data_IF_125046882969
#
_entry.id   IF_125046882969
#
_cell.length_a   1.000
_cell.length_b   1.000
_cell.length_c   1.000
_cell.angle_alpha   90.00
_cell.angle_beta   90.00
_cell.angle_gamma   90.00
#
_symmetry.space_group_name_H-M   'P 1'
#
loop_
_entity.id
_entity.type
_entity.pdbx_description
1 polymer ?
#
# COMPACT_ATOMS: atom_id res chain seq x y z
N UNK A 1 -29.53 -55.21 3.04
CA UNK A 1 -30.39 -53.99 3.72
C UNK A 1 -29.38 -52.64 3.76
N UNK A 2 -28.74 -52.32 2.57
CA UNK A 2 -27.80 -51.61 2.23
C UNK A 2 -28.27 -50.09 2.77
N UNK A 3 -28.17 -49.22 3.95
CA UNK A 3 -28.43 -48.06 4.35
C UNK A 3 -27.15 -47.30 3.50
N UNK A 4 -27.67 -46.45 2.35
CA UNK A 4 -26.58 -45.55 1.83
C UNK A 4 -26.62 -44.43 2.64
N UNK A 5 -25.51 -44.08 2.97
CA UNK A 5 -25.57 -42.87 3.83
C UNK A 5 -25.34 -41.53 3.14
N UNK A 6 -26.28 -40.60 2.58
CA UNK A 6 -26.40 -39.42 2.19
C UNK A 6 -25.54 -38.48 2.62
N UNK A 7 -24.44 -38.47 1.51
CA UNK A 7 -23.01 -37.15 1.99
C UNK A 7 -23.96 -35.81 1.89
N UNK A 8 -24.03 -35.41 3.27
CA UNK A 8 -24.03 -33.84 3.44
C UNK A 8 -23.61 -32.93 2.61
N UNK A 9 -24.21 -32.15 1.77
CA UNK A 9 -23.65 -30.79 1.03
C UNK A 9 -22.29 -30.01 1.80
N UNK A 10 -21.52 -29.50 1.66
CA UNK A 10 -20.59 -28.52 1.66
C UNK A 10 -21.42 -27.50 2.22
N UNK A 11 -21.23 -27.64 3.65
CA UNK A 11 -21.60 -25.69 4.38
C UNK A 11 -20.43 -25.21 4.16
N UNK A 12 -20.78 -23.75 3.62
CA UNK A 12 -20.17 -22.82 3.34
C UNK A 12 -19.31 -22.18 4.71
N UNK A 13 -18.02 -22.35 4.46
CA UNK A 13 -17.07 -22.23 5.89
C UNK A 13 -16.86 -20.97 5.42
N UNK A 14 -17.41 -20.26 5.08
CA UNK A 14 -16.52 -18.71 5.36
C UNK A 14 -16.63 -17.64 6.14
N UNK A 15 -17.13 -18.55 7.36
CA UNK A 15 -17.10 -17.72 8.34
C UNK A 15 -15.70 -17.67 9.77
N UNK A 16 -14.82 -16.37 9.45
CA UNK A 16 -13.85 -16.07 10.07
C UNK A 16 -14.05 -16.59 11.52
N UNK A 17 -13.85 -17.68 11.79
CA UNK A 17 -13.66 -17.38 13.82
C UNK A 17 -12.28 -16.38 14.07
N UNK A 18 -12.86 -15.50 14.63
CA UNK A 18 -12.05 -14.43 15.47
C UNK A 18 -11.72 -14.95 16.97
N UNK A 19 -10.47 -15.55 16.93
CA UNK A 19 -9.65 -15.80 18.43
C UNK A 19 -9.28 -14.31 18.73
N UNK A 20 -8.88 -14.75 20.53
CA UNK A 20 -7.96 -13.40 20.95
C UNK A 20 -6.42 -13.38 20.60
N UNK A 21 -6.31 -14.72 20.59
CA UNK A 21 -4.45 -14.74 20.59
C UNK A 21 -4.29 -15.49 19.36
N UNK A 22 -2.91 -15.30 19.12
CA UNK A 22 -2.51 -16.55 17.87
C UNK A 22 -2.75 -17.50 18.14
N UNK A 23 -2.91 -18.73 16.72
CA UNK A 23 -2.57 -19.97 16.84
C UNK A 23 -1.53 -20.76 18.08
N UNK A 24 -0.49 -20.00 17.61
CA UNK A 24 1.03 -20.82 18.10
C UNK A 24 0.67 -20.57 20.00
N UNK A 25 0.57 -19.40 20.28
CA UNK A 25 0.20 -19.19 21.93
C UNK A 25 -0.91 -20.43 22.49
N UNK A 26 -2.03 -20.44 22.12
CA UNK A 26 -3.14 -21.71 21.61
C UNK A 26 -2.11 -23.42 21.98
N UNK A 27 -1.34 -23.29 21.04
CA UNK A 27 -0.80 -24.19 20.53
C UNK A 27 -0.26 -24.76 22.09
N UNK A 28 0.93 -23.97 22.31
CA UNK A 28 1.89 -23.96 23.52
C UNK A 28 0.32 -24.13 24.91
N UNK A 29 -0.45 -23.90 25.50
CA UNK A 29 -1.25 -23.13 26.27
C UNK A 29 -2.15 -25.16 26.35
N UNK A 30 -2.12 -25.80 25.47
CA UNK A 30 -2.75 -27.12 25.07
C UNK A 30 -1.78 -28.73 24.95
N UNK A 31 -0.82 -27.99 24.78
CA UNK A 31 0.62 -28.76 24.51
C UNK A 31 0.10 -29.48 23.35
N UNK A 32 0.32 -28.94 22.18
CA UNK A 32 0.07 -29.56 20.83
C UNK A 32 0.71 -28.54 20.06
N UNK A 33 0.77 -28.74 18.18
CA UNK A 33 1.19 -28.00 17.53
C UNK A 33 0.27 -27.13 17.17
N UNK A 34 0.83 -25.89 16.16
CA UNK A 34 -0.75 -24.89 15.52
C UNK A 34 -1.11 -25.57 14.69
N UNK A 35 -0.63 -26.68 13.81
CA UNK A 35 -1.42 -27.81 13.20
C UNK A 35 -2.63 -28.43 13.61
N UNK A 36 -2.40 -29.08 15.04
CA UNK A 36 -3.68 -29.64 15.50
C UNK A 36 -4.48 -28.61 16.07
N UNK A 37 -3.91 -27.41 16.31
CA UNK A 37 -5.19 -26.21 16.54
C UNK A 37 -5.81 -25.77 15.05
N UNK A 38 -5.37 -25.69 13.78
CA UNK A 38 -6.24 -25.00 13.16
C UNK A 38 -7.15 -26.39 12.79
N UNK A 39 -6.47 -27.85 12.92
CA UNK A 39 -7.61 -28.89 12.71
C UNK A 39 -9.07 -28.91 13.24
N UNK A 40 -8.83 -28.64 14.19
CA UNK A 40 -9.85 -28.39 15.44
C UNK A 40 -10.61 -27.15 14.92
N UNK A 41 -10.19 -25.97 14.52
CA UNK A 41 -10.81 -24.83 14.35
C UNK A 41 -11.99 -25.44 12.74
N UNK A 42 -11.07 -26.47 11.94
CA UNK A 42 -11.50 -27.16 10.65
C UNK A 42 -12.72 -27.75 10.93
N UNK A 43 -12.61 -28.52 11.71
CA UNK A 43 -13.92 -29.55 12.26
C UNK A 43 -14.97 -29.09 12.86
N UNK A 44 -13.91 -28.34 13.92
CA UNK A 44 -15.47 -27.39 14.42
C UNK A 44 -16.40 -26.18 12.67
N UNK A 45 -15.55 -25.94 12.29
CA UNK A 45 -16.75 -25.24 11.36
C UNK A 45 -17.46 -26.59 10.42
N UNK A 46 -16.95 -27.13 10.58
CA UNK A 46 -17.79 -28.78 9.99
C UNK A 46 -18.79 -29.11 10.21
N UNK A 47 -18.61 -28.71 11.62
CA UNK A 47 -19.90 -29.72 12.35
C UNK A 47 -20.65 -28.10 13.16
N UNK A 48 -20.34 -26.81 12.37
CA UNK A 48 -20.83 -25.63 13.22
C UNK A 48 -20.88 -25.40 14.91
N UNK A 49 -19.92 -26.04 15.08
CA UNK A 49 -19.51 -25.71 16.62
C UNK A 49 -18.29 -25.48 16.46
N UNK A 50 -17.64 -24.37 16.90
CA UNK A 50 -16.26 -23.78 17.12
C UNK A 50 -15.77 -24.01 18.51
N UNK A 51 -14.13 -24.40 18.61
CA UNK A 51 -13.65 -24.86 19.57
C UNK A 51 -13.55 -23.58 20.56
N UNK A 52 -13.78 -23.91 21.98
CA UNK A 52 -13.75 -23.02 23.10
C UNK A 52 -12.16 -22.37 23.14
N UNK A 53 -10.97 -22.22 22.74
CA UNK A 53 -9.82 -22.02 23.03
C UNK A 53 -9.73 -20.50 23.49
N UNK A 54 -10.65 -20.12 23.75
CA UNK A 54 -10.27 -19.47 24.84
C UNK A 54 -10.77 -19.51 26.61
N UNK A 55 -11.18 -20.85 26.24
CA UNK A 55 -11.93 -21.23 27.65
C UNK A 55 -11.26 -22.29 27.33
N UNK A 56 -10.00 -23.00 28.44
CA UNK A 56 -9.57 -24.18 27.98
C UNK A 56 -10.31 -24.97 29.12
N UNK A 57 -11.14 -24.61 30.16
CA UNK A 57 -12.33 -25.10 30.92
C UNK A 57 -13.39 -26.04 30.06
N UNK A 58 -13.99 -25.50 29.02
CA UNK A 58 -14.78 -25.86 28.03
C UNK A 58 -14.26 -26.59 26.91
N UNK A 59 -12.80 -26.82 26.51
CA UNK A 59 -12.51 -27.31 25.62
C UNK A 59 -12.36 -28.98 25.30
N UNK A 60 -12.56 -29.62 26.78
CA UNK A 60 -12.91 -30.84 27.04
C UNK A 60 -14.11 -31.55 26.82
N UNK A 61 -15.58 -30.68 26.98
CA UNK A 61 -16.82 -30.34 26.38
C UNK A 61 -17.21 -30.87 25.55
N UNK A 62 -16.46 -29.44 24.37
CA UNK A 62 -16.50 -29.32 23.16
C UNK A 62 -15.52 -30.40 22.14
N UNK A 63 -14.46 -30.86 22.71
CA UNK A 63 -14.02 -32.41 21.92
C UNK A 63 -14.79 -33.57 22.00
N UNK A 64 -15.53 -33.72 23.45
CA UNK A 64 -16.46 -35.01 23.52
C UNK A 64 -17.68 -34.89 22.49
N UNK A 65 -18.37 -33.67 22.17
CA UNK A 65 -19.34 -33.20 20.82
C UNK A 65 -19.14 -33.43 19.55
N UNK A 66 -17.56 -33.23 19.25
CA UNK A 66 -17.08 -32.98 18.39
C UNK A 66 -16.20 -34.06 17.78
N UNK A 67 -15.43 -34.22 18.23
CA UNK A 67 -14.55 -35.33 17.93
C UNK A 67 -15.21 -36.94 18.34
N UNK A 68 -14.65 -37.69 17.14
CA UNK A 68 -15.27 -38.84 17.46
C UNK A 68 -14.38 -40.07 18.51
N UNK A 69 -12.92 -39.47 18.29
CA UNK A 69 -11.98 -40.07 19.62
C UNK A 69 -12.28 -39.79 20.94
N UNK A 70 -11.49 -40.84 21.64
CA UNK A 70 -11.61 -40.49 23.13
C UNK A 70 -10.87 -38.97 23.35
N UNK A 71 -10.96 -38.23 24.71
CA UNK A 71 -10.56 -36.72 24.77
C UNK A 71 -9.68 -37.36 25.50
N UNK A 72 -8.40 -36.64 24.88
CA UNK A 72 -6.89 -36.36 25.40
C UNK A 72 -7.20 -36.06 26.97
N UNK A 73 -6.46 -37.28 28.18
CA UNK A 73 -5.82 -36.64 29.06
C UNK A 73 -5.89 -35.64 29.79
N UNK A 74 -5.47 -34.90 28.72
CA UNK A 74 -4.39 -33.44 29.07
C UNK A 74 -5.56 -32.17 29.08
N UNK A 75 -6.71 -32.51 28.62
CA UNK A 75 -7.98 -31.89 28.32
C UNK A 75 -8.93 -31.85 29.56
N UNK A 76 -8.88 -33.38 29.82
CA UNK A 76 -9.57 -33.45 31.00
C UNK A 76 -8.71 -32.75 32.61
N UNK A 77 -7.51 -32.87 32.41
CA UNK A 77 -6.60 -32.21 33.19
C UNK A 77 -7.04 -30.83 33.56
N UNK A 78 -7.14 -30.00 32.33
CA UNK A 78 -7.39 -28.50 32.81
C UNK A 78 -8.65 -28.38 32.65
N UNK A 79 -9.67 -29.23 32.48
CA UNK A 79 -10.97 -29.24 32.76
C UNK A 79 -11.28 -29.22 34.89
N UNK A 80 -10.22 -30.11 35.36
CA UNK A 80 -10.08 -30.61 36.70
C UNK A 80 -9.58 -28.81 37.72
N UNK A 81 -8.61 -28.52 36.97
CA UNK A 81 -7.25 -27.85 37.03
C UNK A 81 -8.09 -26.41 37.62
N UNK A 82 -9.20 -26.22 37.24
CA UNK A 82 -10.09 -24.92 37.41
C UNK A 82 -10.55 -25.00 38.65
N UNK A 83 -9.95 -24.49 39.59
CA UNK A 83 -9.91 -23.62 41.12
C UNK A 83 -9.11 -23.43 42.27
N UNK A 84 -8.44 -22.77 42.37
CA UNK A 84 -9.29 -21.48 42.63
C UNK A 84 -8.53 -20.15 41.65
N UNK A 85 -8.95 -19.10 40.79
CA UNK A 85 -8.67 -17.81 40.79
C UNK A 85 -7.93 -17.50 42.46
N UNK A 86 -6.54 -17.46 42.44
CA UNK A 86 -5.62 -16.98 42.87
C UNK A 86 -5.12 -15.72 42.60
N UNK A 87 -6.21 -14.89 43.03
CA UNK A 87 -5.63 -13.73 43.18
C UNK A 87 -4.22 -13.32 44.07
N UNK A 88 -2.76 -13.19 43.28
CA UNK A 88 -1.79 -13.43 43.47
C UNK A 88 -2.08 -11.79 44.12
N UNK A 89 -1.09 -11.31 44.93
CA UNK A 89 -1.00 -10.35 46.09
C UNK A 89 0.08 -9.29 44.69
N UNK A 90 -0.59 -8.39 44.06
CA UNK A 90 -0.05 -7.75 43.16
C UNK A 90 1.05 -7.13 44.37
N UNK A 91 2.35 -7.10 44.02
CA UNK A 91 2.61 -6.06 45.15
C UNK A 91 2.73 -4.61 44.65
N UNK A 92 2.24 -3.87 45.43
CA UNK A 92 2.16 -2.75 45.45
C UNK A 92 3.15 -1.51 44.55
N UNK A 93 3.19 -1.84 43.35
CA UNK A 93 3.88 -0.96 42.74
C UNK A 93 3.36 0.67 42.85
N UNK A 94 3.62 1.57 43.10
CA UNK A 94 3.75 2.66 43.17
C UNK A 94 2.75 3.17 41.94
N UNK A 95 1.69 4.13 42.09
CA UNK A 95 1.03 4.49 40.95
C UNK A 95 2.01 4.57 39.54
N UNK A 96 1.62 4.32 38.56
CA UNK A 96 2.86 4.51 37.55
C UNK A 96 2.40 5.74 36.85
N UNK A 97 3.46 6.53 37.10
CA UNK A 97 3.18 8.07 36.66
C UNK A 97 2.81 8.11 35.58
N UNK A 98 1.24 9.12 35.30
CA UNK A 98 1.17 9.00 34.05
C UNK A 98 1.79 9.81 33.24
N UNK A 99 1.62 8.46 31.81
CA UNK A 99 2.73 8.81 30.54
C UNK A 99 1.92 10.34 29.74
N UNK A 100 2.73 11.26 29.50
CA UNK A 100 2.03 12.01 29.28
C UNK A 100 2.53 11.65 27.32
N UNK A 101 1.68 11.92 26.44
CA UNK A 101 1.31 11.72 24.88
C UNK A 101 1.16 12.91 24.56
N UNK A 102 1.00 13.96 25.42
CA UNK A 102 0.59 15.03 24.31
C UNK A 102 1.37 15.38 23.32
N UNK A 103 2.62 14.76 23.51
CA UNK A 103 4.18 15.03 22.25
C UNK A 103 3.60 14.02 21.19
N UNK A 104 2.74 13.15 21.19
CA UNK A 104 2.27 11.87 19.82
C UNK A 104 1.72 12.33 19.27
N UNK A 105 2.19 13.06 18.18
CA UNK A 105 1.26 13.41 16.37
C UNK A 105 1.23 12.61 15.82
N UNK A 106 0.12 12.22 14.81
CA UNK A 106 -0.68 11.53 14.33
C UNK A 106 0.66 11.75 12.62
N UNK A 107 1.16 10.83 12.37
CA UNK A 107 2.08 11.14 10.93
C UNK A 107 1.55 10.50 9.84
N UNK A 108 1.33 11.38 9.03
CA UNK A 108 1.01 11.49 7.36
C UNK A 108 1.79 9.88 7.27
N UNK A 109 1.52 8.85 5.92
CA UNK A 109 2.43 8.05 5.45
C UNK A 109 3.53 8.66 5.08
N UNK A 110 3.22 9.92 4.05
CA UNK A 110 4.58 10.40 3.99
C UNK A 110 5.61 10.93 4.53
N UNK A 111 5.53 11.42 5.39
CA UNK A 111 5.99 12.53 7.06
C UNK A 111 6.64 11.04 7.68
N UNK A 112 5.64 9.63 7.57
CA UNK A 112 6.82 8.44 8.38
C UNK A 112 7.50 8.15 7.59
N UNK A 113 7.53 7.95 6.11
CA UNK A 113 8.90 7.42 5.43
C UNK A 113 9.95 8.34 5.69
N UNK A 114 9.27 9.61 5.98
CA UNK A 114 10.81 10.66 6.17
C UNK A 114 11.05 10.52 7.33
N UNK A 115 10.50 10.41 8.61
CA UNK A 115 11.26 10.03 9.51
C UNK A 115 11.92 8.82 9.94
N UNK A 116 11.40 7.93 9.06
CA UNK A 116 12.09 6.42 8.91
C UNK A 116 13.09 6.52 8.25
N UNK A 117 13.37 7.46 7.23
CA UNK A 117 14.55 7.70 6.22
C UNK A 117 15.82 8.82 7.23
N UNK A 118 15.39 9.50 7.93
CA UNK A 118 16.10 9.70 9.08
C UNK A 118 16.90 9.33 10.13
N UNK A 119 15.69 8.12 10.51
CA UNK A 119 16.32 7.12 11.83
C UNK A 119 17.64 6.23 11.19
N UNK A 120 17.03 5.82 9.96
CA UNK A 120 18.30 5.14 9.10
C UNK A 120 19.33 5.75 8.72
N UNK A 121 19.59 6.86 8.59
CA UNK A 121 20.62 7.84 8.60
C UNK A 121 21.47 7.96 10.19
N UNK A 122 20.54 7.93 10.89
CA UNK A 122 21.23 8.38 12.80
C UNK A 122 21.67 6.51 12.74
N UNK A 123 20.85 5.52 12.72
CA UNK A 123 21.63 4.29 12.90
C UNK A 123 22.22 3.75 12.02
N UNK A 124 22.77 4.11 10.99
CA UNK A 124 24.14 4.06 10.12
C UNK A 124 25.16 5.12 10.50
N UNK A 125 24.88 6.05 11.03
CA UNK A 125 25.67 6.80 11.81
C UNK A 125 26.78 6.32 12.58
N UNK A 126 25.87 5.98 14.02
CA UNK A 126 25.80 5.46 14.99
C UNK A 126 26.45 3.99 14.57
N UNK A 127 26.10 3.00 13.56
CA UNK A 127 26.90 1.99 13.07
C UNK A 127 28.30 2.24 12.59
N UNK A 128 28.40 3.09 11.95
CA UNK A 128 29.80 3.92 11.53
C UNK A 128 30.79 4.20 12.51
N UNK A 129 30.52 5.24 13.56
CA UNK A 129 30.77 5.02 15.47
C UNK A 129 31.47 3.88 15.62
N UNK A 130 30.47 2.87 15.82
CA UNK A 130 30.35 2.07 16.52
C UNK A 130 31.96 1.05 16.45
N UNK A 131 31.98 1.07 14.73
CA UNK A 131 33.16 0.31 13.68
C UNK A 131 34.46 1.30 13.97
N UNK A 132 34.48 2.49 14.65
CA UNK A 132 35.93 3.22 15.16
C UNK A 132 36.11 3.02 16.09
N UNK A 133 34.86 2.93 17.09
CA UNK A 133 35.38 2.27 18.58
C UNK A 133 35.64 1.04 19.08
N UNK A 134 35.75 -0.28 18.44
CA UNK A 134 36.73 -1.46 18.04
C UNK A 134 35.67 -2.21 19.54
N UNK A 135 34.94 -2.02 19.75
CA UNK A 135 33.53 -2.59 20.79
C UNK A 135 32.80 -3.78 19.58
N UNK A 136 33.17 -4.72 19.86
CA UNK A 136 32.51 -5.68 18.69
C UNK A 136 30.86 -5.84 19.36
N UNK A 137 30.32 -6.25 20.65
CA UNK A 137 29.03 -6.21 21.32
C UNK A 137 28.10 -4.74 20.74
N UNK A 138 29.06 -4.09 20.71
CA UNK A 138 28.17 -2.30 20.23
C UNK A 138 27.64 -2.27 18.94
N UNK A 139 28.79 -2.84 18.12
CA UNK A 139 28.83 -3.27 16.63
C UNK A 139 27.60 -4.46 16.36
N UNK A 140 27.70 -5.35 16.86
CA UNK A 140 26.33 -6.34 16.57
C UNK A 140 25.30 -5.35 16.74
N UNK A 141 24.98 -5.27 17.90
CA UNK A 141 23.66 -4.09 18.30
C UNK A 141 23.12 -3.51 17.30
N UNK A 142 24.13 -2.04 17.12
CA UNK A 142 23.66 -1.50 15.78
C UNK A 142 24.09 -1.88 14.48
N UNK A 143 24.33 -2.66 13.90
CA UNK A 143 24.13 -3.70 12.95
C UNK A 143 22.81 -4.14 12.52
N UNK A 144 21.64 -4.56 14.23
CA UNK A 144 20.41 -5.41 14.00
C UNK A 144 19.76 -3.86 13.97
N UNK A 145 19.86 -2.99 14.71
CA UNK A 145 19.06 -1.97 14.32
C UNK A 145 19.04 -0.87 13.38
N UNK A 146 20.24 -1.39 12.43
CA UNK A 146 20.17 -0.43 11.09
C UNK A 146 19.34 -1.68 10.37
N UNK A 147 19.79 -3.04 10.21
CA UNK A 147 18.94 -3.99 9.57
C UNK A 147 17.38 -3.88 9.67
N UNK A 148 16.99 -3.84 11.00
CA UNK A 148 15.46 -3.70 11.38
C UNK A 148 14.88 -2.30 10.98
N UNK A 149 15.43 -1.32 10.99
CA UNK A 149 15.18 0.26 10.42
C UNK A 149 15.15 0.14 8.92
N UNK A 150 15.90 -0.14 8.26
CA UNK A 150 16.12 -0.78 7.22
C UNK A 150 14.96 -1.65 6.17
N UNK A 151 14.69 -2.63 6.83
CA UNK A 151 13.51 -3.49 6.44
C UNK A 151 11.98 -2.81 6.67
N UNK A 152 12.07 -2.05 7.83
CA UNK A 152 10.90 -1.28 7.77
C UNK A 152 10.81 -0.26 7.11
N UNK A 153 11.95 0.55 6.81
CA UNK A 153 11.79 1.79 5.68
C UNK A 153 11.33 0.65 4.36
N UNK A 154 11.89 -0.27 3.95
CA UNK A 154 11.53 -0.63 2.82
C UNK A 154 10.15 -1.36 2.47
N UNK A 155 9.21 -2.18 3.59
CA UNK A 155 7.83 -1.96 4.04
C UNK A 155 7.37 -0.99 3.65
N UNK A 156 7.65 0.27 4.42
CA UNK A 156 6.95 1.90 3.76
C UNK A 156 6.51 1.95 2.84
N UNK A 157 8.13 2.28 2.02
CA UNK A 157 8.14 2.57 0.53
C UNK A 157 7.44 1.85 -0.10
N UNK A 158 7.41 0.52 -0.12
CA UNK A 158 6.72 -0.40 -1.10
C UNK A 158 4.94 -0.14 -0.22
N UNK A 159 4.43 -0.06 0.54
CA UNK A 159 3.36 0.51 0.97
C UNK A 159 2.55 1.58 0.58
N UNK A 160 3.67 2.85 0.13
CA UNK A 160 3.43 3.90 -0.05
C UNK A 160 3.54 3.99 -1.57
N UNK A 161 4.15 3.28 -2.15
CA UNK A 161 4.23 2.84 -3.85
C UNK A 161 2.56 2.48 -4.17
N UNK A 162 2.39 1.14 -3.80
CA UNK A 162 1.28 0.30 -3.86
C UNK A 162 -0.40 1.54 -3.73
N UNK A 163 0.32 2.19 -2.23
CA UNK A 163 -1.19 3.44 -1.80
C UNK A 163 -1.23 4.32 -2.96
N UNK A 164 -0.01 4.58 -3.58
CA UNK A 164 0.41 5.57 -5.07
C UNK A 164 -0.09 4.92 -5.74
N UNK A 165 0.19 3.62 -6.78
CA UNK A 165 -0.58 3.06 -7.48
C UNK A 165 -1.89 2.80 -7.73
N UNK A 166 -2.89 2.24 -6.23
CA UNK A 166 -4.29 2.48 -6.35
C UNK A 166 -4.96 3.38 -5.92
N UNK A 167 -3.93 4.58 -6.14
CA UNK A 167 -4.94 6.18 -6.01
C UNK A 167 -5.01 6.15 -7.87
N UNK A 168 -4.05 6.50 -8.66
CA UNK A 168 -3.72 6.39 -10.24
C UNK A 168 -2.76 7.47 -9.73
N UNK A 169 -2.08 7.84 -9.18
CA UNK A 169 -1.14 8.75 -8.53
C UNK A 169 0.41 7.74 -8.78
N UNK A 170 0.38 7.13 -9.84
CA UNK A 170 2.06 6.51 -10.33
C UNK A 170 2.48 7.56 -11.11
N UNK A 171 2.62 8.23 -11.92
CA UNK A 171 3.45 9.24 -12.79
C UNK A 171 3.46 11.02 -11.52
N UNK A 172 4.55 11.13 -11.45
CA UNK A 172 4.74 12.50 -10.82
C UNK A 172 3.78 13.44 -11.31
N UNK A 173 3.10 13.66 -10.73
CA UNK A 173 1.89 14.95 -11.89
C UNK A 173 2.70 16.31 -11.70
N UNK A 174 3.55 16.51 -11.11
CA UNK A 174 4.82 17.35 -11.11
C UNK A 174 5.19 17.23 -12.07
N UNK A 175 5.66 16.21 -12.80
CA UNK A 175 6.94 16.20 -14.04
C UNK A 175 5.56 15.71 -15.39
N UNK A 176 4.89 15.54 -14.84
CA UNK A 176 3.84 15.03 -16.24
C UNK A 176 3.08 16.85 -16.58
N UNK A 177 3.12 17.72 -15.38
CA UNK A 177 2.64 18.92 -15.62
C UNK A 177 3.35 19.81 -16.45
N UNK A 178 4.75 19.59 -16.29
CA UNK A 178 6.00 20.57 -16.68
C UNK A 178 6.40 19.92 -17.80
N UNK A 179 6.07 18.51 -18.31
CA UNK A 179 6.20 18.50 -19.16
C UNK A 179 5.05 18.56 -20.52
N UNK A 180 4.10 18.87 -19.93
CA UNK A 180 2.75 19.15 -20.87
C UNK A 180 3.29 20.79 -20.72
N UNK A 181 2.98 21.40 -20.27
CA UNK A 181 3.88 22.80 -20.16
C UNK A 181 5.06 23.13 -21.78
N UNK A 182 6.01 22.32 -21.29
CA UNK A 182 7.00 22.43 -22.32
C UNK A 182 6.43 21.69 -23.55
N UNK A 183 5.47 20.57 -24.07
CA UNK A 183 4.97 20.42 -25.61
C UNK A 183 4.26 21.41 -25.68
N UNK A 184 3.05 22.05 -25.16
CA UNK A 184 2.42 23.09 -25.56
C UNK A 184 3.13 24.07 -25.47
N UNK A 185 4.36 24.93 -25.04
CA UNK A 185 5.16 26.01 -25.58
C UNK A 185 5.73 25.35 -27.14
N UNK A 186 6.29 24.24 -27.29
CA UNK A 186 7.31 23.69 -28.31
C UNK A 186 5.89 23.64 -29.58
N UNK A 187 4.65 23.35 -29.40
CA UNK A 187 3.72 23.77 -30.45
C UNK A 187 3.10 25.02 -30.52
N UNK A 188 3.43 25.94 -29.21
CA UNK A 188 3.28 27.47 -29.64
C UNK A 188 4.20 27.77 -30.55
N UNK A 189 5.53 27.85 -30.16
CA UNK A 189 6.72 28.06 -30.89
C UNK A 189 6.57 27.83 -32.78
N UNK A 190 5.99 25.98 -33.11
CA UNK A 190 5.97 25.86 -34.00
C UNK A 190 4.87 26.60 -34.82
N UNK A 191 3.83 26.73 -34.12
CA UNK A 191 2.79 27.73 -34.93
C UNK A 191 3.06 28.84 -35.31
N UNK A 192 4.03 29.75 -34.12
CA UNK A 192 3.96 30.99 -34.42
C UNK A 192 5.43 30.84 -35.77
N UNK A 193 5.75 30.32 -36.12
CA UNK A 193 6.65 29.58 -36.97
C UNK A 193 6.79 28.98 -38.60
N UNK A 194 5.18 27.80 -38.64
CA UNK A 194 4.85 27.55 -39.16
C UNK A 194 4.77 28.04 -40.48
N UNK A 195 4.47 29.37 -40.75
CA UNK A 195 3.74 30.24 -42.19
C UNK A 195 5.40 30.75 -42.99
N UNK A 196 6.21 30.66 -42.27
CA UNK A 196 7.46 31.11 -42.89
C UNK A 196 8.56 29.81 -43.29
N UNK A 197 8.09 28.82 -42.57
CA UNK A 197 8.40 27.47 -42.82
C UNK A 197 8.05 26.77 -44.16
N UNK A 198 6.60 26.81 -44.17
CA UNK A 198 5.56 26.76 -45.40
C UNK A 198 6.69 27.49 -46.47
N UNK A 199 6.67 28.92 -46.43
CA UNK A 199 6.87 29.77 -47.44
C UNK A 199 8.66 29.60 -47.96
N UNK A 200 9.43 29.15 -47.04
CA UNK A 200 10.69 28.25 -47.11
C UNK A 200 10.94 27.31 -48.08
N UNK A 201 9.91 26.22 -47.89
CA UNK A 201 10.12 24.88 -48.19
C UNK A 201 9.41 25.07 -49.63
N UNK A 202 8.35 26.29 -50.05
CA UNK A 202 8.15 26.12 -51.41
C UNK A 202 9.11 27.38 -51.57
N UNK A 203 9.66 28.37 -51.82
CA UNK A 203 11.08 28.95 -52.14
C UNK A 203 11.86 27.93 -52.61
N UNK A 204 12.53 27.14 -52.05
CA UNK A 204 13.41 25.50 -51.80
C UNK A 204 12.84 24.48 -52.99
N UNK A 205 11.38 24.16 -53.27
CA UNK A 205 11.49 23.12 -54.12
C UNK A 205 11.09 23.75 -55.25
N UNK A 206 10.63 25.21 -55.62
CA UNK A 206 10.00 25.99 -56.85
C UNK A 206 11.33 26.01 -57.70
N UNK A 207 11.37 25.84 -58.63
CA UNK A 207 12.71 26.74 -60.17
C UNK A 207 12.48 28.29 -59.76
N UNK A 208 13.32 29.12 -59.90
CA UNK A 208 13.30 30.40 -59.99
C UNK A 208 12.51 31.28 -60.85
N UNK A 209 11.94 29.99 -61.87
CA UNK A 209 11.10 31.15 -62.89
C UNK A 209 9.52 30.68 -62.75
N UNK A 210 9.42 30.35 -61.13
CA UNK A 210 7.91 30.33 -60.93
C UNK A 210 7.58 30.94 -59.81
N UNK A 211 9.09 32.07 -59.37
CA UNK A 211 8.75 33.19 -58.58
C UNK A 211 7.27 34.21 -58.89
N UNK A 212 6.97 33.84 -59.90
CA UNK A 212 5.65 35.13 -60.22
C UNK A 212 4.58 34.14 -60.02
N UNK A 213 4.34 32.80 -59.89
CA UNK A 213 3.56 31.80 -59.84
C UNK A 213 3.27 32.13 -58.25
N UNK A 214 4.20 31.98 -57.73
CA UNK A 214 4.78 31.65 -55.90
C UNK A 214 3.78 32.73 -55.02
N UNK A 215 4.02 34.12 -55.62
CA UNK A 215 3.11 35.80 -55.81
C UNK A 215 2.18 35.37 -55.80
N UNK A 216 1.39 34.94 -56.27
CA UNK A 216 0.03 34.56 -56.56
C UNK A 216 -0.55 33.39 -55.70
N UNK A 217 -0.12 32.29 -55.43
CA UNK A 217 -0.15 31.57 -54.70
C UNK A 217 0.16 32.26 -52.94
N UNK A 218 0.85 32.73 -52.68
CA UNK A 218 1.25 33.53 -51.48
C UNK A 218 0.02 34.44 -50.91
N UNK A 219 -0.57 34.70 -51.99
CA UNK A 219 -1.81 35.99 -51.57
C UNK A 219 -3.17 35.31 -50.78
N UNK A 220 -3.35 33.74 -51.13
CA UNK A 220 -4.39 32.83 -51.29
C UNK A 220 -3.69 32.14 -50.09
N UNK A 221 -2.39 31.78 -49.75
CA UNK A 221 -1.28 30.93 -48.84
C UNK A 221 -1.88 31.32 -47.38
N UNK A 222 -1.14 32.68 -47.66
CA UNK A 222 -1.43 33.41 -46.00
C UNK A 222 -3.07 33.47 -45.07
N UNK A 223 -4.04 33.71 -45.88
CA UNK A 223 -5.26 33.80 -45.25
C UNK A 223 -5.79 32.15 -45.07
N UNK A 224 -5.22 31.53 -45.97
CA UNK A 224 -5.39 29.74 -46.11
C UNK A 224 -5.02 29.16 -44.52
N UNK A 225 -3.67 29.77 -44.10
CA UNK A 225 -2.88 29.62 -43.02
C UNK A 225 -3.71 30.02 -41.79
N UNK A 226 -3.88 31.44 -41.86
CA UNK A 226 -4.36 32.22 -40.65
C UNK A 226 -5.74 31.72 -40.35
N UNK A 227 -6.29 30.83 -41.42
CA UNK A 227 -7.96 30.41 -41.25
C UNK A 227 -7.47 28.97 -40.00
N UNK A 228 -6.55 28.37 -40.60
CA UNK A 228 -6.43 26.99 -39.60
C UNK A 228 -5.60 27.91 -38.48
N UNK A 229 -5.21 28.72 -38.24
CA UNK A 229 -4.53 29.43 -37.11
C UNK A 229 -5.89 29.61 -36.23
N UNK A 230 -6.81 30.18 -36.65
CA UNK A 230 -7.72 30.51 -35.89
C UNK A 230 -8.52 29.67 -35.48
N UNK A 231 -8.83 28.43 -36.49
CA UNK A 231 -9.38 26.93 -35.58
C UNK A 231 -8.78 26.33 -34.72
N UNK A 232 -7.44 26.23 -34.82
CA UNK A 232 -6.05 25.64 -33.53
C UNK A 232 -6.42 26.38 -32.31
N UNK A 233 -6.42 27.98 -32.79
CA UNK A 233 -7.10 28.79 -31.87
C UNK A 233 -7.84 28.68 -30.45
N UNK A 234 -8.84 27.76 -31.13
CA UNK A 234 -10.15 27.55 -30.36
C UNK A 234 -10.08 26.37 -29.86
N UNK A 235 -8.79 25.75 -30.33
CA UNK A 235 -8.48 24.40 -29.32
C UNK A 235 -7.53 24.87 -28.31
N UNK A 236 -6.50 26.04 -28.63
CA UNK A 236 -5.62 26.45 -27.30
C UNK A 236 -6.64 27.09 -26.12
N UNK A 237 -7.29 27.94 -26.51
CA UNK A 237 -8.39 28.62 -25.97
C UNK A 237 -9.02 27.69 -24.93
N UNK A 238 -9.56 26.32 -25.52
CA UNK A 238 -10.24 25.22 -24.32
C UNK A 238 -9.18 24.39 -23.87
N UNK A 239 -7.81 24.34 -24.23
CA UNK A 239 -6.70 24.04 -23.22
C UNK A 239 -6.56 25.03 -22.08
N UNK A 240 -6.63 26.56 -22.36
CA UNK A 240 -6.40 27.16 -21.54
C UNK A 240 -7.50 27.25 -20.52
N UNK A 241 -8.59 26.91 -20.43
CA UNK A 241 -9.33 26.72 -19.69
C UNK A 241 -9.13 25.68 -18.69
N UNK A 242 -7.98 24.52 -18.77
CA UNK A 242 -7.47 23.73 -17.87
C UNK A 242 -5.98 24.09 -17.31
N UNK A 243 -5.90 25.96 -17.20
CA UNK A 243 -4.30 26.18 -16.57
C UNK A 243 -4.67 26.00 -15.26
N UNK A 244 -6.40 26.26 -14.80
CA UNK A 244 -6.53 25.79 -13.43
C UNK A 244 -6.29 24.38 -12.63
N UNK A 245 -5.72 24.08 -12.08
CA UNK A 245 -5.13 22.48 -11.51
C UNK A 245 -7.02 22.15 -10.67
N UNK A 246 -7.90 22.99 -10.55
CA UNK A 246 -9.13 22.51 -10.10
C UNK A 246 -9.99 22.02 -11.44
N UNK A 247 -9.74 23.48 -12.12
CA UNK A 247 -10.41 22.86 -13.54
C UNK A 247 -9.88 21.22 -14.18
N UNK A 248 -8.82 20.94 -13.72
CA UNK A 248 -8.30 19.41 -14.68
C UNK A 248 -8.62 18.52 -13.36
N UNK A 249 -8.85 19.05 -11.81
CA UNK A 249 -9.22 17.85 -11.21
C UNK A 249 -11.35 17.85 -11.28
N UNK A 250 -12.12 18.38 -11.90
CA UNK A 250 -13.41 18.13 -11.86
C UNK A 250 -13.95 17.70 -13.34
N UNK A 251 -12.99 17.63 -13.78
CA UNK A 251 -13.06 16.93 -15.60
C UNK A 251 -12.72 15.32 -14.76
N UNK A 252 -11.62 14.93 -14.17
CA UNK A 252 -11.16 13.84 -13.96
C UNK A 252 -11.56 13.09 -13.16
N UNK A 253 -13.05 14.15 -12.14
CA UNK A 253 -13.53 13.32 -11.16
C UNK A 253 -15.03 13.00 -11.78
N UNK A 254 -15.03 13.18 -13.10
CA UNK A 254 -16.67 13.19 -13.53
C UNK A 254 -16.31 11.85 -14.42
#
# INVERSE_FOLDING_TARGET
MDSTVKSKAPVNTRKHAAFARQYSNYAQEFDSCARAIKAWVKFGKQNNDLPPLDRPAEMAAWWARVMKHSVPEKLLALSRSTVPTSESPQPDLPPAAPRDFSHIRGLDLNENVQELRRTLAIDKHLLDEAHAGSEESLVALRERNYKSSFELLRKAEITLQNLQQGSGNLIDRDSVEVELAQVLESLRIMRETMPRRILAEFERLLPRRLARVFRIIERFLVPAVEKVRLAEEEIFRNLRSFESPEAIRSLLAA
#
